data_IF_310995730739
#
_entry.id   IF_310995730739
#
_cell.length_a   1.000
_cell.length_b   1.000
_cell.length_c   1.000
_cell.angle_alpha   90.00
_cell.angle_beta   90.00
_cell.angle_gamma   90.00
#
_symmetry.space_group_name_H-M   'P 1'
#
loop_
_entity.id
_entity.type
_entity.pdbx_description
1 polymer ?
#
# COMPACT_ATOMS: atom_id res chain seq x y z
N UNK A 1 -11.70 -19.87 10.46
CA UNK A 1 -11.12 -18.37 10.59
C UNK A 1 -12.65 -17.25 9.79
N UNK A 2 -12.66 -16.44 10.67
CA UNK A 2 -13.55 -15.81 10.51
C UNK A 2 -13.28 -13.95 10.14
N UNK A 3 -13.32 -13.29 9.37
CA UNK A 3 -12.96 -12.08 9.39
C UNK A 3 -13.36 -11.37 9.95
N UNK A 4 -13.06 -9.90 10.73
CA UNK A 4 -13.90 -9.08 11.32
C UNK A 4 -14.69 -8.03 10.23
N UNK A 5 -15.52 -7.66 10.84
CA UNK A 5 -16.40 -6.36 9.91
C UNK A 5 -15.90 -5.26 9.33
N UNK A 6 -14.51 -5.14 10.16
CA UNK A 6 -12.95 -3.57 9.95
C UNK A 6 -12.67 -4.67 8.62
N UNK A 7 -12.27 -5.79 8.97
CA UNK A 7 -11.46 -6.19 7.94
C UNK A 7 -12.16 -6.79 6.73
N UNK A 8 -13.37 -6.98 6.48
CA UNK A 8 -14.57 -7.21 5.64
C UNK A 8 -14.85 -5.96 4.92
N UNK A 9 -14.97 -4.48 5.57
CA UNK A 9 -14.85 -2.98 5.03
C UNK A 9 -13.91 -2.91 4.13
N UNK A 10 -13.26 -2.83 4.77
CA UNK A 10 -11.71 -2.64 4.22
C UNK A 10 -11.20 -3.57 3.08
N UNK A 11 -11.70 -4.54 3.09
CA UNK A 11 -11.40 -5.42 1.70
C UNK A 11 -12.21 -5.16 0.81
N UNK A 12 -13.87 -5.26 0.93
CA UNK A 12 -14.98 -4.69 -0.38
C UNK A 12 -14.55 -3.18 -0.40
N UNK A 13 -14.02 -2.25 0.29
CA UNK A 13 -13.88 -0.97 -0.48
C UNK A 13 -12.52 -0.94 -1.48
N UNK A 14 -11.24 -1.57 -0.83
CA UNK A 14 -10.47 -1.88 -2.08
C UNK A 14 -10.36 -2.74 -3.09
N UNK A 15 -11.72 -4.05 -2.53
CA UNK A 15 -11.84 -4.72 -4.18
C UNK A 15 -12.56 -3.74 -5.17
N UNK A 16 -13.96 -2.80 -4.64
CA UNK A 16 -14.19 -1.72 -5.62
C UNK A 16 -13.58 -0.79 -6.41
N UNK A 17 -12.64 -0.31 -5.54
CA UNK A 17 -11.42 0.32 -6.34
C UNK A 17 -10.37 -0.41 -7.24
N UNK A 18 -10.23 -1.61 -6.41
CA UNK A 18 -9.59 -2.49 -7.88
C UNK A 18 -10.10 -2.13 -9.18
N UNK A 19 -11.60 -2.96 -9.10
CA UNK A 19 -12.17 -3.23 -9.89
C UNK A 19 -12.52 -1.89 -11.01
N UNK A 20 -12.73 -1.00 -10.44
CA UNK A 20 -13.12 0.89 -10.79
C UNK A 20 -11.52 1.54 -11.71
N UNK A 21 -10.79 1.26 -10.86
CA UNK A 21 -9.53 2.22 -10.75
C UNK A 21 -8.21 1.60 -11.26
N UNK A 22 -8.08 0.14 -11.47
CA UNK A 22 -7.06 -0.76 -11.65
C UNK A 22 -7.37 -1.50 -12.98
N UNK A 23 -8.53 -2.65 -12.97
CA UNK A 23 -8.82 -3.37 -13.86
C UNK A 23 -8.83 -3.22 -15.12
N UNK A 24 -9.93 -2.01 -15.38
CA UNK A 24 -9.70 -1.26 -16.69
C UNK A 24 -8.44 -0.90 -17.23
N UNK A 25 -7.80 -0.56 -16.96
CA UNK A 25 -6.16 0.13 -16.97
C UNK A 25 -4.98 -0.99 -17.33
N UNK A 26 -5.00 -2.08 -16.36
CA UNK A 26 -4.00 -2.79 -16.29
C UNK A 26 -3.71 -3.32 -17.70
N UNK A 27 -4.17 -3.81 -18.24
CA UNK A 27 -4.01 -4.64 -19.66
C UNK A 27 -2.92 -3.38 -20.67
N UNK A 28 -3.74 -2.15 -20.63
CA UNK A 28 -2.83 -1.05 -21.24
C UNK A 28 -1.23 -0.55 -20.77
N UNK A 29 -1.45 -0.55 -18.97
CA UNK A 29 -0.17 -0.15 -18.85
C UNK A 29 0.90 -1.10 -18.71
N UNK A 30 0.55 -2.40 -19.04
CA UNK A 30 1.31 -3.57 -19.22
C UNK A 30 1.90 -3.50 -20.16
N UNK A 31 1.11 -2.93 -21.54
CA UNK A 31 1.66 -3.18 -23.34
C UNK A 31 2.33 -2.13 -23.26
N UNK A 32 2.41 -0.95 -22.55
CA UNK A 32 3.40 0.55 -22.63
C UNK A 32 3.94 0.68 -21.41
N UNK A 33 4.51 -0.17 -20.37
CA UNK A 33 5.26 0.10 -19.24
C UNK A 33 4.81 1.02 -18.41
N UNK A 34 3.82 1.59 -18.34
CA UNK A 34 3.54 2.56 -17.51
C UNK A 34 3.49 2.54 -16.47
N UNK A 35 4.04 3.41 -15.49
CA UNK A 35 3.75 3.39 -14.20
C UNK A 35 2.39 3.73 -13.64
N UNK A 36 1.61 3.41 -12.66
CA UNK A 36 0.20 4.09 -12.37
C UNK A 36 0.19 4.80 -11.31
N UNK A 37 1.24 6.20 -11.42
CA UNK A 37 1.16 7.08 -10.64
C UNK A 37 0.04 8.01 -9.90
N UNK A 38 -1.30 8.03 -10.59
CA UNK A 38 -2.21 8.68 -9.97
C UNK A 38 -2.79 7.18 -9.36
N UNK A 39 -3.58 6.05 -9.79
CA UNK A 39 -3.47 5.10 -8.70
C UNK A 39 -3.14 5.53 -7.73
N UNK A 40 -1.82 4.96 -7.68
CA UNK A 40 -1.07 4.87 -6.74
C UNK A 40 -1.31 6.02 -5.41
N UNK A 41 -1.26 7.41 -6.25
CA UNK A 41 -1.45 8.52 -5.36
C UNK A 41 -3.21 8.10 -4.56
N UNK A 42 -4.15 7.94 -5.25
CA UNK A 42 -5.71 7.91 -5.08
C UNK A 42 -5.50 6.50 -4.13
N UNK A 43 -4.62 5.22 -3.80
CA UNK A 43 -4.47 4.10 -2.54
C UNK A 43 -3.51 5.03 -1.43
N UNK A 44 -2.53 6.16 -2.05
CA UNK A 44 -2.12 7.05 -0.66
C UNK A 44 -3.51 7.48 0.32
N UNK A 45 -4.39 8.03 -0.49
CA UNK A 45 -5.31 9.14 0.00
C UNK A 45 -6.48 7.91 1.00
N UNK A 46 -6.19 6.89 -0.12
CA UNK A 46 -7.15 5.81 1.07
C UNK A 46 -6.67 5.03 1.99
N UNK A 47 -5.82 5.55 2.44
CA UNK A 47 -4.20 5.17 3.64
C UNK A 47 -3.97 3.36 2.96
N UNK A 48 -3.81 2.93 1.73
CA UNK A 48 -3.32 1.76 1.64
C UNK A 48 -2.06 1.51 1.57
N UNK A 49 -0.75 2.69 1.33
CA UNK A 49 0.40 3.04 1.18
C UNK A 49 1.17 2.78 2.84
N UNK A 50 0.27 3.02 3.74
CA UNK A 50 0.54 2.71 4.99
C UNK A 50 -0.15 1.98 6.20
N UNK A 51 -0.86 1.28 5.72
CA UNK A 51 -1.75 0.07 6.47
C UNK A 51 -1.63 -0.04 7.79
N UNK A 52 0.09 -0.47 8.30
CA UNK A 52 0.12 -1.32 9.11
C UNK A 52 0.90 -0.51 10.25
N UNK A 53 1.26 1.31 9.91
CA UNK A 53 1.93 1.74 10.17
C UNK A 53 0.88 2.48 11.41
N UNK A 54 1.81 3.00 12.41
CA UNK A 54 0.48 3.50 13.67
C UNK A 54 0.46 4.53 13.04
N UNK A 55 -0.72 5.24 13.87
CA UNK A 55 -1.36 6.41 13.31
C UNK A 55 -0.44 8.07 13.96
N UNK A 56 0.21 7.60 15.15
CA UNK A 56 1.29 8.33 15.53
C UNK A 56 2.43 8.90 14.43
N UNK A 57 2.63 7.85 13.37
CA UNK A 57 3.56 7.90 12.31
C UNK A 57 2.75 8.39 11.10
N UNK A 58 1.43 8.76 11.11
CA UNK A 58 0.74 9.09 9.95
C UNK A 58 0.21 7.76 8.90
N UNK A 59 0.41 6.58 9.27
CA UNK A 59 -0.61 5.65 9.05
C UNK A 59 -1.60 4.88 9.30
N UNK A 60 -2.30 3.87 8.81
CA UNK A 60 -3.79 3.67 9.20
C UNK A 60 -4.01 2.61 10.61
N UNK A 61 -2.75 2.27 11.21
CA UNK A 61 -2.95 1.37 12.16
C UNK A 61 -3.38 0.12 12.50
N UNK A 62 -3.56 -0.33 11.20
CA UNK A 62 -3.82 -1.46 10.96
C UNK A 62 -3.42 -2.65 10.87
N UNK A 63 -3.73 -3.88 10.80
CA UNK A 63 -3.66 -5.19 11.25
C UNK A 63 -3.05 -6.10 9.37
N UNK A 64 -1.76 -6.68 9.96
CA UNK A 64 -1.69 -7.43 8.95
C UNK A 64 -2.65 -8.27 7.97
N UNK A 65 -3.27 -8.67 8.64
CA UNK A 65 -4.77 -9.55 8.28
C UNK A 65 -5.56 -8.61 6.80
N UNK A 66 -5.61 -7.38 7.19
CA UNK A 66 -6.24 -6.30 6.65
C UNK A 66 -5.31 -5.85 5.61
N UNK A 67 -3.89 -5.62 5.45
CA UNK A 67 -2.86 -5.79 4.47
C UNK A 67 -3.13 -7.00 3.84
N UNK A 68 -2.66 -7.94 4.24
CA UNK A 68 -3.02 -9.18 3.49
C UNK A 68 -4.60 -9.17 2.14
N UNK A 69 -5.58 -8.88 2.84
CA UNK A 69 -6.96 -8.75 2.08
C UNK A 69 -6.94 -7.50 1.03
N UNK A 70 -6.22 -6.69 1.59
CA UNK A 70 -5.82 -5.07 0.45
C UNK A 70 -5.23 -5.20 -0.50
N UNK A 71 -3.78 -6.49 -0.25
CA UNK A 71 -3.26 -6.80 -1.52
C UNK A 71 -4.01 -7.61 -2.18
N UNK A 72 -4.35 -9.07 -2.14
CA UNK A 72 -5.65 -9.75 -2.53
C UNK A 72 -6.39 -8.97 -3.61
N UNK A 73 -7.20 -7.92 -3.18
CA UNK A 73 -8.23 -7.54 -3.99
C UNK A 73 -7.29 -6.49 -4.75
N UNK A 74 -6.27 -5.44 -4.03
CA UNK A 74 -5.46 -4.70 -5.51
C UNK A 74 -4.62 -6.02 -6.32
N UNK A 75 -3.87 -6.96 -5.73
CA UNK A 75 -3.60 -7.95 -7.52
C UNK A 75 -4.81 -8.20 -8.21
N UNK A 76 -6.14 -8.32 -7.60
CA UNK A 76 -7.01 -9.18 -8.67
C UNK A 76 -7.33 -8.16 -9.53
N UNK A 77 -7.08 -6.90 -9.70
CA UNK A 77 -7.11 -5.86 -10.24
C UNK A 77 -5.83 -5.42 -11.47
N UNK A 78 -4.98 -5.37 -10.72
CA UNK A 78 -3.62 -5.34 -11.48
C UNK A 78 -2.14 -5.32 -10.32
N UNK A 79 -1.56 -6.25 -10.57
CA UNK A 79 -0.43 -7.50 -10.17
C UNK A 79 0.84 -6.33 -9.72
N UNK A 80 1.06 -5.52 -11.08
CA UNK A 80 2.34 -4.72 -10.93
C UNK A 80 1.88 -3.71 -9.36
N UNK A 81 0.70 -2.81 -9.45
CA UNK A 81 0.55 -2.20 -8.49
C UNK A 81 0.31 -2.63 -6.99
N UNK A 82 0.10 -4.18 -7.14
CA UNK A 82 0.07 -4.67 -5.51
C UNK A 82 1.40 -4.83 -5.46
N UNK A 83 1.95 -5.01 -6.02
CA UNK A 83 3.80 -5.27 -5.94
C UNK A 83 4.30 -4.02 -5.02
N UNK A 84 4.10 -2.45 -5.51
CA UNK A 84 4.24 -1.35 -5.19
C UNK A 84 3.86 -1.39 -4.19
N UNK A 85 1.97 -1.44 -3.73
CA UNK A 85 1.56 -1.61 -2.34
C UNK A 85 2.39 -2.49 -1.29
N UNK A 86 2.66 -3.49 -1.50
CA UNK A 86 4.05 -4.28 -0.66
C UNK A 86 4.87 -3.89 -0.59
N UNK A 87 5.71 -3.48 -1.33
CA UNK A 87 7.03 -3.13 -1.19
C UNK A 87 7.08 -1.99 -0.42
N UNK A 88 5.78 -1.05 -0.15
CA UNK A 88 5.84 0.19 0.36
C UNK A 88 5.50 0.08 1.85
N UNK A 89 4.36 -1.04 2.47
CA UNK A 89 3.95 -1.78 3.64
C UNK A 89 5.49 -2.13 4.15
N UNK A 90 6.13 -3.68 3.92
CA UNK A 90 6.68 -4.40 4.22
C UNK A 90 7.94 -4.18 3.86
N UNK A 91 8.88 -3.30 2.97
CA UNK A 91 10.17 -3.11 3.39
C UNK A 91 10.20 -1.36 3.79
N UNK A 92 9.76 -0.58 2.62
CA UNK A 92 9.91 1.12 3.04
C UNK A 92 9.40 1.45 4.36
N UNK A 93 8.06 0.94 4.60
CA UNK A 93 7.57 1.53 6.05
C UNK A 93 7.78 0.63 7.49
N UNK A 94 7.58 -1.14 6.82
CA UNK A 94 8.56 -1.83 8.17
C UNK A 94 9.79 -1.81 8.16
N UNK A 95 10.51 -1.81 7.44
CA UNK A 95 12.24 -1.30 7.77
C UNK A 95 12.25 0.06 8.95
N UNK A 96 12.08 0.93 7.99
CA UNK A 96 12.02 1.91 9.03
C UNK A 96 11.14 2.46 10.11
N UNK A 97 10.04 1.67 10.26
CA UNK A 97 9.41 1.39 11.37
C UNK A 97 10.01 0.83 12.65
N UNK A 98 10.65 -0.48 12.01
CA UNK A 98 11.29 -1.23 13.33
C UNK A 98 12.28 -0.73 13.80
N UNK A 99 13.15 -0.12 12.67
CA UNK A 99 14.65 0.30 12.95
C UNK A 99 15.62 1.87 13.24
N UNK A 100 14.21 2.33 12.73
CA UNK A 100 14.70 3.86 12.58
C UNK A 100 14.17 4.81 14.04
N UNK A 101 14.90 5.54 14.20
CA UNK A 101 14.85 6.29 15.33
C UNK A 101 13.72 7.43 15.15
N UNK A 102 13.05 8.02 16.46
CA UNK A 102 11.99 8.34 16.26
C UNK A 102 12.16 9.68 15.08
N UNK A 103 13.29 10.64 15.30
CA UNK A 103 13.75 11.83 14.30
C UNK A 103 13.55 10.94 12.80
N UNK A 104 14.18 10.08 12.30
CA UNK A 104 13.90 9.19 11.03
C UNK A 104 12.71 8.91 10.68
N UNK A 105 11.61 8.27 11.51
CA UNK A 105 10.58 7.79 11.27
C UNK A 105 9.50 9.38 11.15
N UNK A 106 9.79 10.89 11.55
CA UNK A 106 9.39 12.00 11.41
C UNK A 106 9.40 12.20 10.06
N UNK A 107 10.96 12.47 9.54
CA UNK A 107 11.50 12.64 7.98
C UNK A 107 10.60 11.42 7.15
N UNK A 108 10.72 10.46 7.48
CA UNK A 108 10.77 9.23 5.97
C UNK A 108 9.91 8.56 6.29
N UNK A 109 9.43 7.95 7.25
CA UNK A 109 8.10 6.89 7.78
C UNK A 109 6.82 7.91 7.45
N UNK A 110 6.73 9.43 8.10
CA UNK A 110 5.80 9.82 8.07
C UNK A 110 5.09 10.21 6.10
N UNK A 111 6.02 10.69 5.42
CA UNK A 111 5.91 10.89 4.12
C UNK A 111 5.34 9.69 3.34
N UNK A 112 6.19 8.44 4.03
CA UNK A 112 6.05 6.96 3.42
C UNK A 112 4.85 6.21 3.24
N UNK A 113 4.41 6.99 4.75
CA UNK A 113 3.03 6.21 5.17
C UNK A 113 2.10 6.91 4.67
N UNK A 114 1.77 8.20 4.69
CA UNK A 114 0.66 8.71 3.89
C UNK A 114 0.78 9.10 1.90
N UNK A 115 1.73 8.30 1.88
CA UNK A 115 1.79 7.67 0.48
C UNK A 115 1.95 9.45 -0.66
N UNK A 116 2.77 9.63 0.22
CA UNK A 116 3.49 11.58 -0.49
C UNK A 116 4.81 10.97 -1.20
N UNK A 117 5.39 9.59 -0.36
CA UNK A 117 6.51 9.21 -1.40
C UNK A 117 6.27 7.72 -1.22
N UNK A 118 7.21 6.99 -2.10
CA UNK A 118 7.33 5.97 -2.66
C UNK A 118 8.68 5.60 -2.19
N UNK A 119 9.19 4.16 -1.22
CA UNK A 119 10.12 3.76 -0.86
C UNK A 119 10.83 2.36 -1.44
N UNK A 120 12.31 2.61 -1.75
CA UNK A 120 12.38 1.30 -2.70
C UNK A 120 13.52 0.41 -1.74
N UNK A 121 13.87 -0.41 -2.04
CA UNK A 121 14.75 -1.58 -1.16
C UNK A 121 15.51 -2.13 -2.40
N UNK A 122 16.75 -2.06 -2.06
CA UNK A 122 17.90 -1.90 -3.24
C UNK A 122 18.75 -3.36 -2.14
N UNK A 123 18.60 -4.75 -2.39
CA UNK A 123 19.73 -6.00 -1.82
C UNK A 123 20.12 -6.33 -2.56
N UNK A 124 19.64 -6.88 -3.84
CA UNK A 124 20.21 -7.86 -4.71
C UNK A 124 21.42 -7.12 -5.35
N UNK A 125 22.48 -7.52 -5.28
CA UNK A 125 23.42 -7.48 -6.62
C UNK A 125 23.81 -7.99 -7.76
#
# INVERSE_FOLDING_TARGET
>A
MILTQEQEMIRDSLREFAQERLAPFAGEWDRHHTFPAEALRELGELGALGMVVPEEWGGAGMDYMSLVLVIEEIAAGDGATSTIVSVQNSLACGITMKYGTDEQKETWLKPLARGEKLGCFCLTE
#
